data_IF_148316024116
#
_entry.id   IF_148316024116
#
_cell.length_a   1.000
_cell.length_b   1.000
_cell.length_c   1.000
_cell.angle_alpha   90.00
_cell.angle_beta   90.00
_cell.angle_gamma   90.00
#
_symmetry.space_group_name_H-M   'P 1'
#
loop_
_entity.id
_entity.type
_entity.pdbx_description
1 polymer ?
#
# COMPACT_ATOMS: atom_id res chain seq x y z
N UNK A 1 -11.06 -2.41 -11.12
CA UNK A 1 -10.44 -1.30 -10.06
C UNK A 1 -10.84 0.07 -10.54
N UNK A 2 -10.91 0.85 -9.37
CA UNK A 2 -11.22 2.52 -9.67
C UNK A 2 -9.75 2.78 -9.31
N UNK A 3 -10.01 3.84 -10.32
CA UNK A 3 -8.73 5.11 -10.20
C UNK A 3 -9.09 6.07 -9.24
N UNK A 4 -7.86 6.68 -8.52
CA UNK A 4 -8.49 7.98 -7.45
C UNK A 4 -8.23 8.82 -8.49
N UNK A 5 -8.57 9.93 -8.78
CA UNK A 5 -8.61 11.04 -9.39
C UNK A 5 -6.98 12.14 -10.22
N UNK A 6 -6.83 11.76 -9.28
CA UNK A 6 -5.31 12.56 -8.86
C UNK A 6 -4.56 11.23 -9.75
N UNK A 7 -4.96 10.12 -10.20
CA UNK A 7 -4.58 9.46 -10.97
C UNK A 7 -3.74 8.37 -10.42
N UNK A 8 -4.02 7.61 -10.52
CA UNK A 8 -3.08 6.86 -10.41
C UNK A 8 -3.28 5.37 -9.48
N UNK A 9 -3.84 4.95 -8.77
CA UNK A 9 -4.03 3.93 -7.56
C UNK A 9 -5.39 3.62 -8.11
N UNK A 10 -4.81 2.00 -8.79
CA UNK A 10 -6.04 1.16 -8.97
C UNK A 10 -6.17 0.43 -8.66
N UNK A 11 -5.21 0.22 -6.76
CA UNK A 11 -5.93 -0.57 -6.57
C UNK A 11 -7.01 0.11 -5.19
N UNK A 12 -7.44 1.02 -5.54
CA UNK A 12 -8.41 1.46 -4.60
C UNK A 12 -9.67 0.45 -4.00
N UNK A 13 -10.22 -0.23 -4.60
CA UNK A 13 -10.90 -1.56 -4.73
C UNK A 13 -10.77 -2.22 -3.53
N UNK A 14 -9.06 -2.24 -3.34
CA UNK A 14 -8.77 -3.32 -2.38
C UNK A 14 -8.86 -2.44 -0.68
N UNK A 15 -9.26 -1.17 -0.94
CA UNK A 15 -8.84 -0.43 0.51
C UNK A 15 -10.34 0.41 0.70
N UNK A 16 -10.84 0.39 -0.43
CA UNK A 16 -12.40 0.84 -0.71
C UNK A 16 -13.43 -0.38 0.29
N UNK A 17 -12.69 -1.63 0.28
CA UNK A 17 -13.80 -2.59 0.73
C UNK A 17 -13.92 -2.47 2.63
N UNK A 18 -15.08 -2.73 2.68
CA UNK A 18 -14.87 -2.69 4.72
C UNK A 18 -13.73 -4.16 5.31
N UNK A 19 -13.21 -4.53 4.34
CA UNK A 19 -12.18 -5.74 4.61
C UNK A 19 -11.07 -4.71 5.32
N UNK A 20 -10.81 -4.78 6.58
CA UNK A 20 -9.51 -4.22 7.03
C UNK A 20 -8.19 -5.31 7.09
N UNK A 21 -6.97 -3.98 7.00
CA UNK A 21 -5.84 -5.05 7.08
C UNK A 21 -5.60 -5.27 8.92
N UNK A 22 -5.60 -6.41 9.45
CA UNK A 22 -5.77 -7.14 10.60
C UNK A 22 -4.13 -7.75 10.93
N UNK A 23 -3.08 -7.77 10.27
CA UNK A 23 -1.66 -8.64 10.27
C UNK A 23 -0.97 -7.72 9.12
N UNK A 24 0.44 -7.70 9.73
CA UNK A 24 1.59 -7.25 9.09
C UNK A 24 1.97 -8.35 7.92
N UNK A 25 1.59 -9.22 7.71
CA UNK A 25 1.70 -10.00 6.82
C UNK A 25 0.59 -9.20 5.26
N UNK A 26 -0.62 -9.05 5.71
CA UNK A 26 -1.31 -8.81 4.80
C UNK A 26 -1.34 -6.94 4.46
N UNK A 27 -0.85 -6.50 5.94
CA UNK A 27 -0.25 -4.86 5.07
C UNK A 27 0.43 -5.44 3.88
N UNK A 28 1.52 -6.16 4.58
CA UNK A 28 2.63 -5.43 3.33
C UNK A 28 2.12 -6.80 1.92
N UNK A 29 1.47 -7.35 1.94
CA UNK A 29 0.74 -8.28 0.46
C UNK A 29 -0.24 -7.12 0.09
N UNK A 30 -0.73 -6.00 0.32
CA UNK A 30 -1.08 -4.87 0.29
C UNK A 30 -0.67 -3.92 -0.48
N UNK A 31 0.72 -3.79 0.21
CA UNK A 31 1.42 -2.35 -0.07
C UNK A 31 2.10 -3.22 -1.36
N UNK A 32 2.17 -4.47 -1.69
CA UNK A 32 2.86 -4.99 -2.57
C UNK A 32 2.09 -4.78 -4.37
N UNK A 33 0.93 -5.10 -3.75
CA UNK A 33 -0.06 -5.15 -4.58
C UNK A 33 -0.14 -3.56 -5.31
N UNK A 34 -0.02 -2.87 -4.39
CA UNK A 34 0.06 -1.58 -4.98
C UNK A 34 0.78 -0.90 -5.68
N UNK A 35 1.96 -1.61 -4.98
CA UNK A 35 3.48 -0.83 -5.95
C UNK A 35 3.14 -1.98 -7.11
N UNK A 36 2.11 -3.08 -7.18
CA UNK A 36 2.47 -3.79 -8.87
C UNK A 36 1.85 -2.93 -9.64
N UNK A 37 0.33 -2.48 -9.06
CA UNK A 37 -0.29 -1.93 -9.86
C UNK A 37 0.19 -0.83 -10.16
N UNK A 38 0.78 0.16 -10.03
CA UNK A 38 0.95 1.74 -10.58
C UNK A 38 2.64 1.79 -10.56
N UNK A 39 2.82 1.26 -11.92
CA UNK A 39 4.33 1.31 -12.06
C UNK A 39 5.00 3.05 -12.23
N UNK A 40 3.39 3.70 -12.59
CA UNK A 40 4.08 5.16 -12.98
C UNK A 40 4.59 5.96 -11.41
N UNK A 41 4.27 4.97 -10.13
CA UNK A 41 4.59 5.96 -8.48
C UNK A 41 6.45 5.97 -8.90
N UNK A 42 6.55 7.07 -8.46
CA UNK A 42 7.67 7.05 -7.51
C UNK A 42 7.83 6.91 -6.73
N UNK A 43 9.26 6.55 -5.80
CA UNK A 43 9.73 6.05 -4.52
C UNK A 43 8.64 7.23 -3.54
N UNK A 44 9.21 8.72 -3.69
CA UNK A 44 8.20 9.27 -2.96
C UNK A 44 6.83 8.84 -2.84
N UNK A 45 6.15 9.09 -3.82
CA UNK A 45 5.24 9.26 -4.13
C UNK A 45 4.29 7.81 -3.84
N UNK A 46 5.13 6.77 -3.78
CA UNK A 46 4.92 5.65 -3.45
C UNK A 46 4.85 5.64 -1.62
N UNK A 47 5.92 5.83 -1.17
CA UNK A 47 6.20 6.36 0.23
C UNK A 47 5.02 7.06 1.11
N UNK A 48 4.29 8.22 0.41
CA UNK A 48 3.35 8.99 0.80
C UNK A 48 2.46 8.31 0.76
N UNK A 49 1.75 7.23 0.01
CA UNK A 49 0.88 7.05 -0.21
C UNK A 49 0.82 5.53 0.90
N UNK A 50 1.71 4.92 1.11
CA UNK A 50 1.75 4.22 2.29
C UNK A 50 1.45 4.63 3.62
N UNK A 51 2.26 5.63 3.79
CA UNK A 51 1.79 6.39 5.16
C UNK A 51 -0.05 6.85 5.12
N UNK A 52 -0.20 7.73 4.28
CA UNK A 52 -1.76 7.51 3.96
C UNK A 52 -2.78 6.33 4.47
N UNK A 53 -2.09 5.18 3.71
CA UNK A 53 -2.84 3.50 3.90
C UNK A 53 -2.73 3.54 5.26
N UNK A 54 -1.51 3.41 6.28
CA UNK A 54 -1.28 3.37 7.54
C UNK A 54 -1.70 4.21 8.57
N UNK A 55 -2.39 5.45 7.97
CA UNK A 55 -2.64 6.27 9.26
C UNK A 55 -4.19 6.12 9.62
N UNK A 56 -3.97 5.26 11.18
CA UNK A 56 -4.88 4.82 11.79
C UNK A 56 -6.68 5.00 11.90
N UNK A 57 -6.46 6.53 11.53
CA UNK A 57 -7.90 7.89 11.30
C UNK A 57 -8.18 7.56 9.94
N UNK A 58 -7.74 6.77 8.88
CA UNK A 58 -8.45 6.44 7.80
C UNK A 58 -9.22 4.80 7.65
N UNK A 59 -8.84 4.19 8.50
CA UNK A 59 -9.85 2.97 8.94
C UNK A 59 -9.19 1.93 7.94
N UNK A 60 -8.25 1.83 7.44
CA UNK A 60 -7.67 0.72 6.19
C UNK A 60 -7.00 -0.20 7.19
N UNK A 61 -6.14 0.04 8.38
CA UNK A 61 -4.93 -0.65 9.09
C UNK A 61 -5.94 -0.67 10.33
N UNK A 62 -5.94 -1.93 11.12
CA UNK A 62 -6.52 -1.94 12.86
C UNK A 62 -5.57 -1.64 13.21
N UNK A 63 -4.28 -1.95 12.99
CA UNK A 63 -2.49 -1.99 14.52
C UNK A 63 -2.45 -0.59 14.15
N UNK A 64 -1.47 -0.27 15.14
CA UNK A 64 -0.71 0.60 15.02
C UNK A 64 0.52 0.37 13.84
N UNK A 65 0.97 1.11 12.98
CA UNK A 65 2.25 1.07 12.27
C UNK A 65 3.47 1.90 12.83
N UNK A 66 4.60 1.15 13.68
CA UNK A 66 5.77 2.22 13.53
C UNK A 66 6.22 2.41 12.59
N UNK A 67 6.65 4.00 12.34
CA UNK A 67 7.55 4.21 11.05
C UNK A 67 8.69 3.47 10.56
N UNK A 68 9.22 2.82 11.64
CA UNK A 68 10.38 1.90 11.18
C UNK A 68 9.97 1.07 10.63
N UNK A 69 9.01 -0.04 11.01
CA UNK A 69 8.27 -0.74 10.35
C UNK A 69 7.65 -0.77 8.71
N UNK A 70 7.42 0.23 8.72
CA UNK A 70 6.79 0.79 7.70
C UNK A 70 7.81 0.63 6.49
N UNK A 71 8.71 2.21 7.31
CA UNK A 71 10.05 1.91 6.33
C UNK A 71 10.67 0.89 5.73
N UNK A 72 10.74 0.02 6.59
CA UNK A 72 11.06 -1.49 5.93
C UNK A 72 10.24 -2.28 5.23
N UNK A 73 9.06 -2.23 5.68
CA UNK A 73 7.81 -2.89 4.44
C UNK A 73 8.18 -1.76 3.22
N UNK A 74 8.24 -0.92 3.33
CA UNK A 74 8.56 -0.16 2.02
C UNK A 74 9.47 -0.49 1.12
N UNK A 75 10.57 -0.32 1.55
CA UNK A 75 12.11 -0.96 1.34
C UNK A 75 12.23 -2.41 0.32
N UNK A 76 10.53 -3.26 1.29
CA UNK A 76 11.47 -4.55 0.77
C UNK A 76 10.54 -4.65 -0.44
N UNK A 77 9.03 -4.13 -0.63
CA UNK A 77 8.62 -4.02 -1.22
C UNK A 77 8.98 -3.61 -2.80
N UNK A 78 9.67 -2.22 -2.63
CA UNK A 78 9.96 -1.91 -3.70
C UNK A 78 11.28 -1.90 -4.18
N UNK A 79 11.94 -3.21 -3.29
CA UNK A 79 13.45 -3.55 -4.11
C UNK A 79 12.91 -5.15 -4.94
N UNK A 80 11.35 -5.62 -5.00
CA UNK A 80 10.94 -6.30 -5.67
C UNK A 80 10.63 -6.16 -6.92
N UNK A 81 11.24 -7.47 -8.02
CA UNK A 81 10.73 -7.02 -9.00
C UNK A 81 9.52 -8.24 -9.26
N UNK A 82 8.48 -7.59 -10.23
CA UNK A 82 7.40 -8.86 -10.02
C UNK A 82 7.05 -8.59 -11.17
N UNK A 83 7.76 -9.58 -12.02
CA UNK A 83 7.65 -10.07 -13.28
C UNK A 83 5.88 -10.60 -13.04
N UNK A 84 4.87 -11.04 -12.21
CA UNK A 84 3.67 -11.66 -12.09
C UNK A 84 3.30 -11.17 -11.29
N UNK A 85 1.78 -11.37 -10.77
CA UNK A 85 1.18 -10.76 -10.23
C UNK A 85 0.96 -11.12 -8.96
N UNK A 86 1.20 -10.47 -8.06
CA UNK A 86 1.52 -10.74 -6.41
C UNK A 86 0.32 -11.71 -6.10
#
# INVERSE_FOLDING_TARGET
YMFYEEGTHECYELFRSKAKITTYKSLKWHLLVLWYLNPQLDPDDFTNLCEFIVEKSNGFVTFAVPPQLLKKIIYEVSMMELDEPP
#
